data_IF_028025629445
#
_entry.id   IF_028025629445
#
_cell.length_a   1.000
_cell.length_b   1.000
_cell.length_c   1.000
_cell.angle_alpha   90.00
_cell.angle_beta   90.00
_cell.angle_gamma   90.00
#
_symmetry.space_group_name_H-M   'P 1'
#
loop_
_entity.id
_entity.type
_entity.pdbx_description
1 polymer ?
#
# COMPACT_ATOMS: atom_id res chain seq x y z
N UNK A 1 -28.64 -5.44 12.33
CA UNK A 1 -28.15 -5.00 10.90
C UNK A 1 -26.21 -5.05 11.37
N UNK A 2 -25.71 -6.28 10.90
CA UNK A 2 -24.54 -6.31 11.61
C UNK A 2 -23.53 -5.51 11.00
N UNK A 3 -22.88 -4.72 12.46
CA UNK A 3 -21.58 -3.65 11.87
C UNK A 3 -20.61 -5.01 11.27
N UNK A 4 -20.16 -5.02 9.88
CA UNK A 4 -19.30 -5.96 9.12
C UNK A 4 -17.79 -4.98 10.17
N UNK A 5 -17.48 -6.39 10.32
CA UNK A 5 -16.13 -6.22 11.23
C UNK A 5 -14.87 -5.59 10.54
N UNK A 6 -14.40 -4.46 11.50
CA UNK A 6 -13.39 -3.49 10.33
C UNK A 6 -12.70 -4.49 10.29
N UNK A 7 -12.38 -4.83 8.83
CA UNK A 7 -11.28 -5.52 8.45
C UNK A 7 -9.69 -6.04 9.13
N UNK A 8 -9.67 -7.05 9.84
CA UNK A 8 -8.79 -7.08 10.92
C UNK A 8 -7.33 -6.56 10.49
N UNK A 9 -6.62 -5.40 11.22
CA UNK A 9 -5.79 -4.79 10.71
C UNK A 9 -5.05 -3.31 10.47
N UNK A 10 -6.17 -2.51 10.54
CA UNK A 10 -6.43 -0.89 10.68
C UNK A 10 -5.69 -0.29 9.23
N UNK A 11 -5.40 0.56 8.84
CA UNK A 11 -4.59 1.06 7.64
C UNK A 11 -3.68 1.01 7.39
N UNK A 12 -2.81 -0.02 7.82
CA UNK A 12 -1.48 -1.01 7.42
C UNK A 12 -2.08 -2.32 6.96
N UNK A 13 -2.56 -2.81 7.85
CA UNK A 13 -3.84 -4.09 7.05
C UNK A 13 -4.14 -3.88 6.21
N UNK A 14 -4.90 -3.31 5.88
CA UNK A 14 -5.94 -2.48 4.48
C UNK A 14 -4.83 -2.15 3.15
N UNK A 15 -3.99 -1.34 3.58
CA UNK A 15 -3.35 -0.70 2.27
C UNK A 15 -2.47 -1.94 1.78
N UNK A 16 -2.08 -3.19 2.88
CA UNK A 16 -1.23 -4.48 2.60
C UNK A 16 -1.99 -5.58 1.82
N UNK A 17 -3.58 -5.79 1.97
CA UNK A 17 -4.04 -6.41 1.20
C UNK A 17 -5.13 -5.82 0.11
N UNK A 18 -4.80 -4.79 -0.12
CA UNK A 18 -4.62 -3.75 -1.56
C UNK A 18 -3.54 -3.93 -2.46
N UNK A 19 -2.30 -3.56 -1.51
CA UNK A 19 -1.62 -3.99 -2.60
C UNK A 19 -1.07 -5.60 -3.04
N UNK A 20 -1.55 -6.50 -2.33
CA UNK A 20 -1.34 -8.07 -2.39
C UNK A 20 -2.42 -8.21 -3.12
N UNK A 21 -3.63 -7.75 -3.61
CA UNK A 21 -4.94 -7.90 -4.47
C UNK A 21 -4.19 -7.08 -5.80
N UNK A 22 -3.79 -5.97 -6.22
CA UNK A 22 -3.20 -5.35 -6.90
C UNK A 22 -1.63 -5.61 -7.76
N UNK A 23 -1.28 -6.64 -7.61
CA UNK A 23 0.21 -6.62 -8.15
C UNK A 23 0.51 -6.37 -9.23
N UNK A 24 1.46 -5.75 -9.55
CA UNK A 24 1.77 -5.02 -10.76
C UNK A 24 1.38 -4.00 -11.22
N UNK A 25 0.25 -4.04 -10.76
CA UNK A 25 -0.73 -2.68 -11.05
C UNK A 25 -0.17 -1.19 -10.78
N UNK A 26 -0.51 -0.24 -10.77
CA UNK A 26 0.29 1.33 -10.57
C UNK A 26 -0.94 1.73 -10.21
N UNK A 27 -0.70 2.09 -8.87
CA UNK A 27 -1.58 2.64 -7.99
C UNK A 27 -1.10 3.94 -7.42
N UNK A 28 -1.91 5.32 -7.04
CA UNK A 28 -1.95 6.20 -7.24
C UNK A 28 -2.20 6.57 -5.68
N UNK A 29 -1.32 8.09 -5.12
CA UNK A 29 -1.76 8.52 -3.41
C UNK A 29 -3.39 8.57 -3.16
N UNK A 30 -4.27 9.05 -4.40
CA UNK A 30 -5.23 9.68 -4.13
C UNK A 30 -6.03 7.70 -3.82
N UNK A 31 -5.88 7.29 -4.28
CA UNK A 31 -6.22 5.33 -3.86
C UNK A 31 -5.72 4.74 -2.96
N UNK A 32 -4.57 5.39 -2.51
CA UNK A 32 -3.59 4.78 -0.91
C UNK A 32 -4.83 5.28 0.25
N UNK A 33 -4.60 6.50 0.11
CA UNK A 33 -5.11 7.55 0.66
C UNK A 33 -6.97 7.02 1.17
N UNK A 34 -7.68 6.50 0.37
CA UNK A 34 -8.32 6.10 0.10
C UNK A 34 -9.21 4.72 1.37
N UNK A 35 -7.85 3.61 0.49
CA UNK A 35 -7.65 2.71 1.25
C UNK A 35 -7.37 2.72 2.62
N UNK A 36 -6.62 3.52 3.34
CA UNK A 36 -6.20 3.75 4.44
C UNK A 36 -7.32 4.72 5.44
N UNK A 37 -8.58 4.91 4.83
CA UNK A 37 -9.45 5.29 5.99
C UNK A 37 -9.66 6.97 5.34
N UNK A 38 -8.82 7.57 4.02
CA UNK A 38 -8.60 8.63 4.38
C UNK A 38 -7.42 9.53 5.63
N UNK A 39 -6.80 8.61 6.29
CA UNK A 39 -6.05 8.77 7.14
C UNK A 39 -4.97 9.34 6.79
N UNK A 40 -4.49 10.75 7.25
CA UNK A 40 -3.09 11.22 7.10
C UNK A 40 -1.95 10.51 7.26
N UNK A 41 -1.87 9.48 8.02
CA UNK A 41 -0.78 8.61 8.25
C UNK A 41 -0.66 7.17 6.94
N UNK A 42 -1.38 7.05 5.73
CA UNK A 42 -1.57 6.15 4.92
C UNK A 42 -0.37 6.67 4.28
N UNK A 43 0.37 7.19 4.03
CA UNK A 43 1.54 6.91 3.50
C UNK A 43 2.91 6.95 4.54
N UNK A 44 2.85 7.18 5.40
CA UNK A 44 3.96 6.24 6.31
C UNK A 44 3.34 4.74 6.86
N UNK A 45 2.15 4.57 6.54
CA UNK A 45 1.84 2.99 6.45
C UNK A 45 2.27 2.23 5.39
N UNK A 46 2.44 2.89 4.16
CA UNK A 46 3.28 2.62 2.89
C UNK A 46 4.58 2.18 3.19
N UNK A 47 5.29 3.17 3.98
CA UNK A 47 6.80 3.00 4.50
C UNK A 47 6.96 2.00 5.10
N UNK A 48 5.90 1.72 6.52
CA UNK A 48 6.28 0.28 6.96
C UNK A 48 6.06 -0.90 6.36
N UNK A 49 5.02 -1.15 5.31
CA UNK A 49 5.08 -1.72 4.68
C UNK A 49 6.54 -2.50 3.88
N UNK A 50 7.09 -1.29 3.25
CA UNK A 50 8.32 -1.52 2.80
C UNK A 50 9.62 -1.78 3.61
N UNK A 51 9.37 -1.16 4.48
CA UNK A 51 10.81 -1.19 5.58
C UNK A 51 10.46 -2.40 6.76
N UNK A 52 9.73 -1.94 7.33
CA UNK A 52 9.00 -3.37 8.71
C UNK A 52 8.51 -4.72 8.24
N UNK A 53 8.05 -4.60 6.85
CA UNK A 53 7.20 -5.87 6.83
C UNK A 53 8.09 -6.19 5.32
N UNK A 54 9.00 -5.89 4.48
CA UNK A 54 9.85 -5.87 3.30
C UNK A 54 9.07 -6.31 2.14
N UNK A 55 8.10 -5.71 1.90
CA UNK A 55 7.06 -5.80 0.34
C UNK A 55 7.92 -4.67 -0.35
N UNK A 56 8.13 -5.06 -1.72
CA UNK A 56 9.00 -4.41 -2.85
C UNK A 56 7.98 -3.62 -3.14
N UNK A 57 7.50 -2.52 -2.58
CA UNK A 57 7.09 -1.54 -3.22
C UNK A 57 7.44 -0.40 -3.83
N UNK A 58 7.57 -0.14 -5.20
CA UNK A 58 8.46 0.88 -6.34
C UNK A 58 7.37 2.32 -6.12
N UNK A 59 9.00 3.05 -6.17
CA UNK A 59 7.95 4.72 -6.17
C UNK A 59 9.40 4.77 -8.12
N UNK A 60 8.25 6.42 -8.01
CA UNK A 60 9.14 7.23 -9.06
C UNK A 60 11.06 6.89 -8.71
N UNK A 61 11.15 7.24 -7.55
CA UNK A 61 12.31 6.99 -7.55
C UNK A 61 12.83 5.92 -7.62
N UNK A 62 12.62 4.44 -7.82
CA UNK A 62 13.10 2.89 -8.11
C UNK A 62 12.61 2.40 -9.62
N UNK A 63 11.70 3.76 -10.04
CA UNK A 63 11.36 2.94 -11.51
C UNK A 63 10.86 4.38 -11.97
N UNK A 64 11.76 4.55 -13.42
CA UNK A 64 11.34 5.95 -14.19
C UNK A 64 10.09 5.84 -15.19
N UNK A 65 9.37 5.03 -15.38
CA UNK A 65 8.38 4.66 -15.49
C UNK A 65 7.27 5.42 -14.52
N UNK A 66 6.86 5.56 -13.16
CA UNK A 66 6.33 5.39 -12.44
C UNK A 66 6.57 7.50 -11.82
N UNK A 67 5.30 7.92 -11.86
CA UNK A 67 5.26 9.27 -11.70
C UNK A 67 5.00 9.51 -9.93
N UNK A 68 5.82 11.03 -9.95
CA UNK A 68 5.34 11.33 -8.18
C UNK A 68 4.45 11.07 -7.79
N UNK A 69 4.07 9.97 -6.81
CA UNK A 69 2.56 9.56 -5.87
C UNK A 69 2.01 8.27 -6.59
N UNK A 70 2.71 7.69 -7.47
CA UNK A 70 2.53 6.66 -7.78
C UNK A 70 3.29 5.23 -7.59
N UNK A 71 2.81 4.26 -7.26
CA UNK A 71 3.49 3.24 -6.68
C UNK A 71 2.79 1.60 -7.14
N UNK A 72 3.64 0.66 -7.24
CA UNK A 72 3.57 -0.41 -7.47
C UNK A 72 4.14 -1.89 -6.56
N UNK A 73 3.48 -2.56 -6.36
CA UNK A 73 4.13 -4.07 -5.43
C UNK A 73 4.54 -4.35 -6.44
N UNK A 74 5.87 -4.99 -6.64
CA UNK A 74 6.24 -5.92 -7.45
C UNK A 74 6.35 -7.68 -7.99
N UNK A 75 6.16 -7.78 -6.44
CA UNK A 75 5.72 -9.29 -5.64
C UNK A 75 5.23 -9.49 -4.76
N UNK A 76 4.78 -10.97 -4.44
CA UNK A 76 3.90 -11.01 -3.02
C UNK A 76 4.63 -11.35 -2.13
N UNK A 77 6.03 -11.60 -2.01
CA UNK A 77 6.90 -12.06 -1.22
C UNK A 77 8.03 -10.68 -0.67
N UNK A 78 8.05 -10.96 0.73
CA UNK A 78 8.94 -9.96 1.83
C UNK A 78 10.21 -10.44 1.34
N UNK A 79 11.08 -9.19 1.48
CA UNK A 79 12.77 -9.65 0.74
C UNK A 79 13.33 -9.70 2.39
N UNK A 80 12.81 -9.50 3.44
CA UNK A 80 13.53 -9.19 5.09
C UNK A 80 13.30 -9.99 6.09
#
# INVERSE_FOLDING_TARGET
>A
MAREKTQRGGARGKLRAHFLANIVRVMDSEELRAVGDNQSEWARRVRELRTEEGYLILTHNDRSELKPGQYLLENPKPQI
#
